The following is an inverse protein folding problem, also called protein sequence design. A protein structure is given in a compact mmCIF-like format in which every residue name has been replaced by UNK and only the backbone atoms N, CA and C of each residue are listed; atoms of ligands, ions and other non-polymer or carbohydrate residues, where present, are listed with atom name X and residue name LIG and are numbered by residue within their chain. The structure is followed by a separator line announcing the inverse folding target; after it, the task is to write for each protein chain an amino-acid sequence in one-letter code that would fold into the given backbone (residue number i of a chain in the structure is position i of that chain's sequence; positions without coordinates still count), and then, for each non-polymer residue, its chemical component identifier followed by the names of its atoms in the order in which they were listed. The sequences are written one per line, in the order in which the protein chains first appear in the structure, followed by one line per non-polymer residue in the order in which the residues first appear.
data_IF_026994303248
#
_entry.id   IF_026994303248
#
_cell.length_a   1.000
_cell.length_b   1.000
_cell.length_c   1.000
_cell.angle_alpha   90.00
_cell.angle_beta   90.00
_cell.angle_gamma   90.00
#
_symmetry.space_group_name_H-M   'P 1'
#
loop_
_entity.id
_entity.type
_entity.pdbx_description
1 polymer ?
#
# COMPACT_ATOMS: atom_id res chain seq x y z
N UNK A 1 -10.41 10.10 3.15
CA UNK A 1 -9.12 9.69 4.40
C UNK A 1 -8.03 10.61 3.35
N UNK A 2 -7.48 10.11 2.83
CA UNK A 2 -6.29 10.29 2.36
C UNK A 2 -6.25 11.71 1.58
N UNK A 3 -7.07 12.66 1.49
CA UNK A 3 -7.20 14.00 1.10
C UNK A 3 -6.58 15.11 1.99
N UNK A 4 -6.62 14.44 3.65
CA UNK A 4 -6.74 15.76 4.54
C UNK A 4 -5.17 14.31 4.79
N UNK A 5 -4.79 14.10 4.42
CA UNK A 5 -3.24 13.63 4.89
C UNK A 5 -2.64 13.54 3.59
N UNK A 6 -2.49 14.13 2.46
CA UNK A 6 -1.77 14.32 1.18
C UNK A 6 -0.18 14.17 1.67
N UNK A 7 0.59 15.76 2.40
CA UNK A 7 1.60 15.95 2.35
C UNK A 7 2.21 14.53 3.45
N UNK A 8 1.45 14.10 4.54
CA UNK A 8 2.14 12.88 4.83
C UNK A 8 2.30 12.10 4.45
N UNK A 9 1.26 11.56 3.28
CA UNK A 9 1.03 10.39 2.47
C UNK A 9 2.83 10.71 1.24
N UNK A 10 2.78 11.27 0.83
CA UNK A 10 4.29 12.01 0.19
C UNK A 10 5.69 11.86 0.62
N UNK A 11 5.41 12.17 1.97
CA UNK A 11 6.89 11.83 3.19
C UNK A 11 6.73 10.64 3.58
N UNK A 12 5.78 9.20 3.68
CA UNK A 12 5.99 8.18 4.32
C UNK A 12 5.78 7.19 3.37
N UNK A 13 4.71 7.13 2.47
CA UNK A 13 4.33 6.59 1.84
C UNK A 13 4.60 6.15 0.42
N UNK A 14 4.45 7.24 -0.48
CA UNK A 14 4.82 7.54 -1.91
C UNK A 14 6.10 7.75 -1.98
N UNK A 15 6.49 8.60 -1.39
CA UNK A 15 7.88 8.90 -1.08
C UNK A 15 8.07 10.28 -2.45
N UNK A 16 6.92 10.60 -2.85
CA UNK A 16 6.50 11.33 -4.43
C UNK A 16 5.86 12.31 -4.02
N UNK A 17 5.93 13.45 -4.89
CA UNK A 17 4.55 14.02 -5.15
C UNK A 17 4.00 13.97 -6.35
N UNK A 18 4.17 12.71 -7.12
CA UNK A 18 3.56 12.39 -8.33
C UNK A 18 1.91 11.55 -7.97
N UNK A 19 1.99 11.65 -6.75
CA UNK A 19 0.66 10.91 -6.12
C UNK A 19 0.93 10.76 -4.21
N UNK A 20 0.23 10.87 -3.78
CA UNK A 20 -0.95 11.97 -4.35
C UNK A 20 -0.69 13.42 -4.56
N UNK A 21 -1.18 14.38 -5.29
CA UNK A 21 -0.71 15.47 -5.82
C UNK A 21 -1.36 16.57 -4.74
N UNK A 22 -0.64 17.78 -4.54
CA UNK A 22 -1.30 18.94 -3.70
C UNK A 22 -2.39 19.29 -3.82
N UNK A 23 -3.55 18.89 -5.22
CA UNK A 23 -4.52 19.82 -5.45
C UNK A 23 -5.48 18.38 -5.72
N UNK A 24 -4.90 17.51 -5.56
CA UNK A 24 -6.05 15.86 -5.81
C UNK A 24 -7.43 16.69 -4.97
N UNK A 25 -8.86 16.74 -6.10
CA UNK A 25 -10.07 16.87 -5.48
C UNK A 25 -10.73 15.51 -5.38
N UNK A 26 -12.04 15.57 -5.15
CA UNK A 26 -13.04 14.47 -4.54
C UNK A 26 -12.85 13.94 -5.78
N UNK A 27 -13.31 14.17 -6.91
CA UNK A 27 -13.31 13.79 -8.59
C UNK A 27 -11.89 12.55 -8.48
N UNK A 28 -10.62 13.27 -8.63
CA UNK A 28 -9.56 12.54 -8.80
C UNK A 28 -10.13 11.41 -7.64
N UNK A 29 -9.84 11.73 -6.32
CA UNK A 29 -10.27 10.48 -5.36
C UNK A 29 -11.13 9.69 -5.55
N UNK A 30 -12.37 9.56 -5.95
CA UNK A 30 -13.50 8.89 -6.69
C UNK A 30 -12.59 7.98 -7.88
N UNK A 31 -11.92 8.80 -8.52
CA UNK A 31 -11.33 7.76 -9.93
C UNK A 31 -10.48 6.53 -9.05
N UNK A 32 -9.53 7.25 -8.31
CA UNK A 32 -8.71 5.93 -7.50
C UNK A 32 -9.48 5.09 -7.02
N UNK A 33 -10.26 5.54 -6.50
CA UNK A 33 -11.02 4.51 -5.98
C UNK A 33 -12.04 3.30 -6.58
N UNK A 34 -12.21 3.98 -7.75
CA UNK A 34 -13.11 2.97 -9.07
C UNK A 34 -11.97 1.77 -9.72
N UNK A 35 -10.36 2.92 -9.75
CA UNK A 35 -9.41 1.82 -10.15
C UNK A 35 -9.08 0.65 -9.31
N UNK A 36 -9.14 1.07 -8.01
CA UNK A 36 -8.82 0.12 -6.86
C UNK A 36 -9.95 -0.53 -6.81
N UNK A 37 -11.36 -0.80 -6.79
CA UNK A 37 -12.11 -1.40 -6.94
C UNK A 37 -12.24 -2.22 -8.07
N UNK A 38 -11.54 -1.86 -9.36
CA UNK A 38 -11.36 -2.71 -10.51
C UNK A 38 -10.90 -3.63 -10.30
N UNK A 39 -9.51 -3.37 -9.65
CA UNK A 39 -8.50 -4.33 -9.58
C UNK A 39 -8.76 -5.10 -8.60
N UNK A 40 -9.14 -4.54 -7.95
CA UNK A 40 -9.62 -5.73 -6.68
C UNK A 40 -10.60 -7.23 -7.48
N UNK A 41 -11.27 -6.37 -7.93
CA UNK A 41 -12.76 -7.47 -8.98
C UNK A 41 -11.99 -8.56 -10.16
N UNK A 42 -10.94 -7.76 -10.29
CA UNK A 42 -10.27 -8.73 -11.30
C UNK A 42 -8.82 -9.39 -10.69
N UNK A 43 -8.63 -9.57 -9.42
CA UNK A 43 -7.69 -9.87 -8.58
C UNK A 43 -6.37 -9.75 -8.59
N UNK A 44 -5.55 -8.08 -9.51
CA UNK A 44 -4.79 -7.79 -9.42
C UNK A 44 -3.84 -7.10 -8.30
N UNK A 45 -5.10 -6.30 -7.93
CA UNK A 45 -4.41 -6.21 -6.70
C UNK A 45 -5.24 -5.68 -5.94
N UNK A 46 -5.20 -6.07 -4.16
CA UNK A 46 -6.09 -5.52 -3.26
C UNK A 46 -5.98 -4.78 -2.27
N UNK A 47 -6.96 -3.69 -1.81
CA UNK A 47 -6.95 -2.68 -0.97
C UNK A 47 -7.51 -2.67 -0.17
N UNK A 48 -7.37 -2.89 0.71
CA UNK A 48 -8.46 -2.85 2.02
C UNK A 48 -8.98 -1.36 2.75
N UNK A 49 -9.44 -0.91 3.13
CA UNK A 49 -10.36 0.84 3.91
C UNK A 49 -9.96 -0.10 5.44
N UNK A 50 -9.19 1.02 6.40
CA UNK A 50 -8.68 0.44 7.72
C UNK A 50 -10.47 1.39 7.89
N UNK A 51 -11.37 0.93 8.96
CA UNK A 51 -12.54 2.10 9.64
C UNK A 51 -12.10 1.95 11.41
N UNK A 52 -12.72 3.07 11.23
CA UNK A 52 -13.15 3.18 13.03
C UNK A 52 -14.38 2.11 13.11
N UNK A 53 -14.87 1.36 14.70
CA UNK A 53 -15.45 0.07 14.97
C UNK A 53 -16.79 0.55 14.13
N UNK A 54 -17.55 1.86 14.19
CA UNK A 54 -18.32 2.43 13.50
C UNK A 54 -18.87 2.24 12.52
N UNK A 55 -17.63 2.05 11.77
CA UNK A 55 -17.53 2.33 9.97
C UNK A 55 -17.97 3.45 9.60
N UNK A 56 -17.77 4.87 10.76
CA UNK A 56 -17.87 6.04 9.62
C UNK A 56 -16.88 6.70 9.34
N UNK A 57 -15.60 6.61 9.77
CA UNK A 57 -14.35 7.16 9.53
C UNK A 57 -13.27 6.19 9.16
N UNK A 58 -11.91 6.70 8.17
CA UNK A 58 -11.47 5.59 7.49
C UNK A 58 -10.30 6.05 8.14
N UNK A 59 -9.18 5.22 8.99
CA UNK A 59 -8.40 5.83 9.63
C UNK A 59 -6.73 5.17 8.62
N UNK A 60 -6.98 4.38 7.51
CA UNK A 60 -6.02 3.97 6.55
C UNK A 60 -6.30 3.48 5.40
N UNK A 61 -4.89 2.27 5.29
CA UNK A 61 -5.69 2.07 3.83
C UNK A 61 -4.75 0.78 4.10
N UNK A 62 -4.63 -0.44 3.94
CA UNK A 62 -3.41 -1.65 3.33
C UNK A 62 -4.06 -2.02 2.37
N UNK A 63 -2.84 -2.03 1.30
CA UNK A 63 -2.61 -2.36 0.03
C UNK A 63 -1.79 -3.68 0.13
N UNK A 64 -2.12 -4.79 -0.90
CA UNK A 64 -1.16 -6.61 -1.41
C UNK A 64 -1.36 -6.39 -2.71
N UNK A 65 -0.25 -6.39 -3.05
CA UNK A 65 -0.29 -6.56 -5.00
C UNK A 65 1.17 -7.82 -4.54
N UNK A 66 0.88 -7.89 -6.17
CA UNK A 66 2.31 -8.93 -6.72
C UNK A 66 3.55 -8.27 -6.30
N UNK A 67 4.29 -8.76 -6.05
CA UNK A 67 5.71 -7.72 -5.86
C UNK A 67 6.32 -7.49 -6.93
N UNK A 68 6.68 -6.26 -7.55
CA UNK A 68 7.70 -5.58 -8.58
C UNK A 68 8.89 -6.26 -8.55
N UNK A 69 9.25 -7.00 -7.89
CA UNK A 69 10.74 -7.03 -7.24
C UNK A 69 11.04 -8.30 -7.17
N UNK A 70 11.74 -9.10 -7.91
CA UNK A 70 12.43 -10.63 -7.83
C UNK A 70 12.18 -11.31 -6.44
N UNK A 71 12.23 -12.62 -6.09
CA UNK A 71 12.30 -12.71 -5.04
C UNK A 71 11.49 -12.89 -3.85
N UNK A 72 10.50 -11.86 -3.92
CA UNK A 72 9.25 -11.85 -3.25
C UNK A 72 7.83 -12.27 -4.13
N UNK A 73 6.85 -12.86 -3.22
CA UNK A 73 5.51 -13.12 -3.80
C UNK A 73 4.61 -12.18 -3.87
N UNK A 74 4.89 -11.25 -3.04
CA UNK A 74 3.78 -9.91 -3.12
C UNK A 74 4.51 -9.22 -1.88
N UNK A 75 4.09 -7.90 -2.31
CA UNK A 75 4.17 -6.68 -1.18
C UNK A 75 2.83 -6.11 -0.79
N UNK A 76 3.10 -6.10 0.74
CA UNK A 76 2.49 -5.32 1.19
C UNK A 76 2.59 -3.78 1.67
N UNK A 77 1.90 -2.92 1.29
CA UNK A 77 2.09 -1.71 1.93
C UNK A 77 0.54 -0.79 2.45
N UNK A 78 0.82 -0.24 3.34
CA UNK A 78 0.11 0.24 3.79
C UNK A 78 0.21 1.89 4.54
N UNK A 79 -0.96 2.72 4.67
CA UNK A 79 -0.34 3.34 5.09
C UNK A 79 -1.83 4.62 6.44
N UNK A 80 -1.48 5.13 7.31
CA UNK A 80 -2.52 5.78 8.26
C UNK A 80 -2.82 7.27 8.09
N UNK A 81 -3.74 7.74 8.18
CA UNK A 81 -3.66 9.64 8.14
C UNK A 81 -2.69 10.17 9.07
N UNK A 82 -2.65 11.23 8.96
CA UNK A 82 -1.57 11.82 9.51
C UNK A 82 -2.01 12.03 10.91
N UNK A 83 -3.42 12.18 11.53
CA UNK A 83 -3.85 12.15 13.07
C UNK A 83 -3.77 11.11 13.75
N UNK A 84 -3.36 9.59 12.71
CA UNK A 84 -3.61 8.08 13.39
C UNK A 84 -2.24 7.75 13.52
N UNK A 85 -1.43 8.43 12.86
CA UNK A 85 0.08 8.22 12.59
C UNK A 85 0.87 8.86 14.13
N UNK A 86 0.52 10.21 14.53
CA UNK A 86 0.75 11.22 15.79
C UNK A 86 -0.02 10.37 16.86
N UNK A 87 -1.29 9.25 16.74
CA UNK A 87 -1.16 8.77 17.95
C UNK A 87 -0.71 7.27 17.97
N UNK A 88 -0.18 6.91 16.83
CA UNK A 88 0.50 6.09 17.03
C UNK A 88 0.11 4.28 16.58
N UNK A 89 -0.89 4.96 15.46
CA UNK A 89 -2.05 3.72 15.04
C UNK A 89 -1.03 3.01 13.70
N UNK A 90 0.30 3.85 13.33
CA UNK A 90 1.22 3.16 12.13
C UNK A 90 1.65 1.77 12.59
N UNK A 91 2.45 1.97 13.80
CA UNK A 91 2.84 0.78 14.26
C UNK A 91 2.48 -0.34 14.64
N UNK A 92 0.69 0.21 15.17
CA UNK A 92 -0.20 -0.65 15.38
C UNK A 92 -0.69 -1.33 14.37
N UNK A 93 -0.95 -1.26 13.51
CA UNK A 93 -1.64 -1.54 12.17
C UNK A 93 -0.78 -2.37 11.37
N UNK A 94 0.63 -2.16 11.32
CA UNK A 94 1.54 -2.85 11.19
C UNK A 94 1.90 -4.38 11.84
N UNK A 95 1.53 -4.07 13.04
CA UNK A 95 2.07 -5.06 13.86
C UNK A 95 0.65 -6.12 13.23
N UNK A 96 -0.64 -5.60 13.68
CA UNK A 96 -1.52 -6.18 13.30
C UNK A 96 -1.47 -6.60 11.56
N UNK A 97 -1.42 -6.19 10.43
CA UNK A 97 -1.29 -6.39 9.05
C UNK A 97 -0.35 -7.83 9.02
N UNK A 98 1.22 -7.76 9.43
CA UNK A 98 1.75 -8.74 9.33
C UNK A 98 1.49 -10.11 9.71
N UNK A 99 0.55 -10.10 10.84
CA UNK A 99 0.26 -11.19 11.42
C UNK A 99 -0.96 -11.51 10.54
N UNK A 100 -1.83 -10.83 10.15
CA UNK A 100 -3.05 -11.42 9.11
C UNK A 100 -2.42 -11.54 7.71
N UNK A 101 -1.55 -11.04 7.42
CA UNK A 101 -1.16 -11.70 5.90
C UNK A 101 -0.26 -13.03 6.20
N UNK A 102 0.69 -13.23 7.78
CA UNK A 102 0.82 -14.17 7.37
C UNK A 102 -0.32 -15.50 8.06
N UNK A 103 -0.81 -15.12 8.42
CA UNK A 103 -1.92 -16.10 8.96
C UNK A 103 -3.24 -16.74 7.75
N UNK A 104 -3.24 -15.94 7.07
CA UNK A 104 -4.42 -15.81 6.00
C UNK A 104 -4.30 -15.66 4.70
N UNK A 105 -2.83 -15.35 4.27
CA UNK A 105 -2.73 -15.28 2.70
C UNK A 105 -1.68 -16.82 2.74
N UNK A 106 -1.59 -16.99 1.26
CA UNK A 106 -0.54 -18.07 0.94
C UNK A 106 0.91 -17.72 0.62
N UNK A 107 1.36 -16.27 0.66
CA UNK A 107 2.57 -16.12 0.82
C UNK A 107 3.85 -16.35 1.57
N UNK A 108 4.80 -17.02 0.75
CA UNK A 108 6.23 -17.60 1.23
C UNK A 108 7.19 -16.04 1.75
N UNK A 109 7.18 -15.25 0.88
CA UNK A 109 8.16 -14.09 1.00
C UNK A 109 7.26 -13.01 0.81
N UNK A 110 7.00 -12.11 1.62
CA UNK A 110 6.40 -10.75 1.55
C UNK A 110 7.38 -9.86 1.71
N UNK A 111 7.51 -8.70 0.74
CA UNK A 111 8.03 -7.63 1.05
C UNK A 111 7.46 -6.69 1.79
N UNK A 112 7.83 -5.56 2.55
CA UNK A 112 7.39 -4.49 3.39
C UNK A 112 8.76 -3.52 2.99
N UNK A 113 8.28 -2.58 2.31
CA UNK A 113 8.71 -1.72 1.75
C UNK A 113 8.41 -0.32 2.50
N UNK A 114 9.73 0.12 3.06
CA UNK A 114 9.90 1.61 4.03
C UNK A 114 9.70 0.77 5.27
N UNK A 115 9.35 0.05 5.23
CA UNK A 115 9.55 -0.80 6.95
C UNK A 115 10.62 -1.86 7.01
N UNK A 116 10.37 -2.51 7.19
CA UNK A 116 11.46 -3.94 7.19
C UNK A 116 12.63 -3.74 6.06
N UNK A 117 12.00 -3.47 5.05
CA UNK A 117 12.93 -2.76 3.79
C UNK A 117 13.27 -1.59 3.87
N UNK A 118 14.16 -0.70 3.73
CA UNK A 118 14.86 0.63 3.68
C UNK A 118 14.35 0.78 2.18
N UNK A 119 13.68 1.71 2.25
CA UNK A 119 13.50 2.76 0.40
C UNK A 119 14.31 2.30 -0.43
N UNK A 120 15.63 3.02 -0.11
CA UNK A 120 16.79 2.58 -0.94
C UNK A 120 16.96 1.16 -1.54
N UNK A 121 17.06 0.46 -0.43
CA UNK A 121 17.37 -1.02 -0.82
C UNK A 121 16.46 -2.01 -1.38
N UNK A 122 15.25 -1.14 -0.98
CA UNK A 122 13.83 -1.40 -2.26
C UNK A 122 14.15 -1.17 -3.33
N UNK A 123 14.49 -0.15 -3.67
CA UNK A 123 14.48 1.15 -4.88
C UNK A 123 15.82 -0.15 -5.70
N UNK A 124 16.56 -0.41 -4.84
CA UNK A 124 18.04 -0.89 -5.86
C UNK A 124 17.64 -2.54 -5.98
N UNK A 125 16.29 -3.02 -5.54
CA UNK A 125 16.62 -4.39 -6.40
C UNK A 125 16.05 -4.81 -7.34
N UNK A 126 16.39 -6.32 -7.62
CA UNK A 126 16.08 -6.25 -9.28
C UNK A 126 14.52 -6.78 -9.64
N UNK A 127 14.24 -6.11 -10.58
CA UNK A 127 12.84 -6.20 -10.62
C UNK A 127 12.24 -7.84 -11.57
N UNK A 128 11.39 -8.25 -10.87
CA UNK A 128 10.31 -9.12 -10.87
C UNK A 128 10.20 -9.02 -12.87
N UNK A 129 9.42 -8.20 -13.29
CA UNK A 129 9.22 -7.98 -14.64
C UNK A 129 10.43 -8.19 -15.53
N UNK A 130 11.58 -8.26 -15.34
CA UNK A 130 12.58 -8.54 -16.02
C UNK A 130 12.09 -9.62 -16.94
N UNK A 131 12.48 -10.76 -15.83
CA UNK A 131 12.27 -12.26 -16.15
C UNK A 131 11.10 -13.12 -16.99
N UNK A 132 9.72 -12.00 -16.78
CA UNK A 132 8.89 -12.07 -16.64
C UNK A 132 8.52 -11.75 -18.32
N UNK A 133 9.30 -10.72 -18.24
CA UNK A 133 9.49 -9.58 -19.69
C UNK A 133 9.66 -10.42 -20.79
N UNK A 134 10.80 -11.03 -20.66
CA UNK A 134 11.39 -12.16 -21.45
C UNK A 134 11.21 -13.04 -21.76
N UNK A 135 10.06 -14.13 -20.73
CA UNK A 135 9.76 -15.06 -20.55
C UNK A 135 8.37 -14.75 -21.85
N UNK A 136 7.44 -13.28 -21.99
CA UNK A 136 6.38 -13.22 -22.91
C UNK A 136 7.00 -13.14 -24.06
N UNK A 137 5.90 -13.81 -25.19
CA UNK A 137 5.91 -14.02 -26.12
C UNK A 137 5.28 -12.54 -27.09
#
# INVERSE_FOLDING_TARGET
AYMSSIEHLQQTFTRSTAWPTADLDAEDAMADMENERRRFEARESFAYAVLTPDGLRERGCIYVRPSPKAGFDAMVRLWVTRAEFDGGFDAELETWARAWIAGAWPFEHVAWPGRSIPWTAWEAMPDAGVDRSSDEP
#
